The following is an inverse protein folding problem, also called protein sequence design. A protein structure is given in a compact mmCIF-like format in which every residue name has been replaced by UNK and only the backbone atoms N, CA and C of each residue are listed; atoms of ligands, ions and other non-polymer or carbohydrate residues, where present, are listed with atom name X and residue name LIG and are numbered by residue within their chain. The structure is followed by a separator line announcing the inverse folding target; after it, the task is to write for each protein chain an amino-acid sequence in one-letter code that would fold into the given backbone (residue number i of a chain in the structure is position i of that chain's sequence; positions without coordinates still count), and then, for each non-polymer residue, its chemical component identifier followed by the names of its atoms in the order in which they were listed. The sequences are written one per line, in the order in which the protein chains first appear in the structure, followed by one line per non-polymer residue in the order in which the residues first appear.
data_IF_280150676663
#
_entry.id   IF_280150676663
#
_cell.length_a   1.000
_cell.length_b   1.000
_cell.length_c   1.000
_cell.angle_alpha   90.00
_cell.angle_beta   90.00
_cell.angle_gamma   90.00
#
_symmetry.space_group_name_H-M   'P 1'
#
loop_
_entity.id
_entity.type
_entity.pdbx_description
1 polymer ?
#
# COMPACT_ATOMS: atom_id res chain seq x y z
N UNK A 1 18.48 -1.37 -8.93
CA UNK A 1 17.35 -2.02 -10.21
C UNK A 1 17.88 -0.86 -11.24
N UNK A 2 19.17 -0.46 -11.55
CA UNK A 2 19.67 0.68 -12.64
C UNK A 2 20.12 -0.73 -14.12
N UNK A 3 20.49 -1.75 -13.26
CA UNK A 3 20.94 -2.77 -14.70
C UNK A 3 19.59 -3.24 -15.84
N UNK A 4 18.23 -3.60 -14.61
CA UNK A 4 17.61 -3.68 -15.59
C UNK A 4 16.92 -2.33 -15.84
N UNK A 5 16.99 -1.54 -15.56
CA UNK A 5 16.34 -0.26 -15.98
C UNK A 5 17.04 -0.04 -17.19
N UNK A 6 18.29 0.08 -17.42
CA UNK A 6 19.29 0.41 -18.28
C UNK A 6 19.12 -0.75 -19.79
N UNK A 7 19.11 -1.97 -19.05
CA UNK A 7 18.81 -3.11 -20.14
C UNK A 7 17.31 -2.86 -20.88
N UNK A 8 16.48 -2.79 -19.85
CA UNK A 8 15.32 -2.15 -20.26
C UNK A 8 14.73 -1.05 -21.18
N UNK A 9 15.75 0.09 -21.17
CA UNK A 9 16.00 1.48 -21.79
C UNK A 9 16.75 0.75 -23.33
N UNK A 10 17.62 0.09 -23.45
CA UNK A 10 18.11 -0.38 -24.09
C UNK A 10 17.47 -1.28 -25.68
N UNK A 11 17.03 -2.47 -24.61
CA UNK A 11 15.77 -3.09 -25.76
C UNK A 11 14.80 -2.21 -26.05
N UNK A 12 14.11 -1.42 -25.39
CA UNK A 12 13.18 -0.66 -25.57
C UNK A 12 13.34 0.67 -27.28
N UNK A 13 14.73 0.81 -26.91
CA UNK A 13 15.33 1.79 -28.18
C UNK A 13 15.59 1.14 -29.20
N UNK A 14 16.24 -0.29 -29.13
CA UNK A 14 16.47 -1.28 -29.57
C UNK A 14 15.12 -1.68 -31.24
N UNK A 15 14.28 -1.96 -30.25
CA UNK A 15 12.84 -2.17 -30.63
C UNK A 15 12.33 -1.78 -31.12
N UNK A 16 12.03 -0.06 -30.58
CA UNK A 16 11.51 1.06 -31.37
C UNK A 16 12.14 1.22 -33.19
N UNK A 17 13.66 0.99 -32.87
CA UNK A 17 14.50 1.69 -34.09
C UNK A 17 14.33 0.20 -35.17
N UNK A 18 14.36 -0.80 -34.70
CA UNK A 18 14.13 -2.07 -35.35
C UNK A 18 12.88 -1.96 -36.17
N UNK A 19 11.59 -2.26 -35.42
CA UNK A 19 10.02 -2.07 -36.05
C UNK A 19 9.33 -1.04 -36.75
N UNK A 20 10.25 0.05 -36.24
CA UNK A 20 9.36 1.57 -37.00
C UNK A 20 8.21 1.97 -36.50
N UNK A 21 7.52 0.76 -36.00
CA UNK A 21 6.35 1.33 -35.72
C UNK A 21 6.30 1.40 -34.09
N UNK A 22 4.82 2.08 -33.78
CA UNK A 22 4.66 2.27 -32.02
C UNK A 22 3.70 1.30 -31.62
N UNK A 23 4.15 -0.02 -31.15
CA UNK A 23 3.34 -0.64 -30.50
C UNK A 23 2.57 -0.60 -29.44
N UNK A 24 1.26 -1.01 -29.07
CA UNK A 24 0.26 -0.43 -28.23
C UNK A 24 1.34 -0.59 -26.34
N UNK A 25 2.33 -1.54 -25.90
CA UNK A 25 3.26 -1.72 -25.20
C UNK A 25 4.14 -0.75 -25.44
N UNK A 26 4.64 -0.40 -26.51
CA UNK A 26 5.98 0.56 -26.36
C UNK A 26 4.79 2.13 -25.74
N UNK A 27 3.80 2.50 -26.37
CA UNK A 27 2.62 3.75 -25.97
C UNK A 27 2.48 3.29 -24.09
N UNK A 28 2.64 1.92 -23.76
CA UNK A 28 2.13 2.32 -22.12
C UNK A 28 3.83 2.57 -21.49
N UNK A 29 5.23 2.06 -22.50
CA UNK A 29 6.43 2.24 -21.45
C UNK A 29 6.37 3.79 -21.98
N UNK A 30 6.21 4.63 -22.57
CA UNK A 30 6.19 6.17 -22.67
C UNK A 30 5.74 6.80 -22.41
N UNK A 31 3.97 6.33 -22.01
CA UNK A 31 2.67 6.86 -20.79
C UNK A 31 3.41 7.05 -19.35
N UNK A 32 3.45 5.63 -18.76
CA UNK A 32 4.11 5.67 -17.50
C UNK A 32 5.99 6.15 -17.21
N UNK A 33 6.53 6.40 -18.59
CA UNK A 33 7.49 7.11 -18.11
C UNK A 33 7.31 8.93 -17.81
N UNK A 34 6.44 9.42 -18.55
CA UNK A 34 6.30 10.65 -18.74
C UNK A 34 5.65 10.62 -17.52
N UNK A 35 4.28 9.86 -16.54
CA UNK A 35 4.00 10.24 -15.28
C UNK A 35 5.58 9.90 -14.52
N UNK A 36 6.30 8.95 -14.21
CA UNK A 36 7.45 9.21 -13.66
C UNK A 36 8.55 10.59 -13.72
N UNK A 37 9.11 10.54 -15.00
CA UNK A 37 9.77 11.96 -15.19
C UNK A 37 9.39 13.37 -15.37
N UNK A 38 8.27 13.30 -15.15
CA UNK A 38 7.73 14.38 -14.95
C UNK A 38 6.90 14.67 -13.14
N UNK A 39 7.09 13.70 -12.56
CA UNK A 39 6.32 13.39 -11.39
C UNK A 39 5.23 13.90 -11.26
N UNK A 40 4.27 13.53 -12.46
CA UNK A 40 2.78 14.16 -11.91
C UNK A 40 1.93 13.05 -11.10
N UNK A 41 0.73 13.68 -11.24
CA UNK A 41 -0.06 13.11 -9.92
C UNK A 41 0.04 11.42 -9.98
N UNK A 42 0.12 11.04 -8.81
CA UNK A 42 0.11 8.68 -8.62
C UNK A 42 1.55 8.53 -9.11
N UNK A 43 2.67 9.49 -9.94
CA UNK A 43 3.92 9.14 -10.61
C UNK A 43 4.30 7.70 -8.85
N UNK A 44 4.11 7.59 -8.09
CA UNK A 44 4.75 6.30 -7.22
C UNK A 44 3.90 4.99 -8.12
N UNK A 45 2.90 5.20 -8.09
CA UNK A 45 2.00 4.18 -8.33
C UNK A 45 2.65 3.60 -10.29
N UNK A 46 2.63 4.73 -11.03
CA UNK A 46 3.37 4.57 -12.50
C UNK A 46 4.55 4.62 -12.24
N UNK A 47 5.40 3.84 -11.53
CA UNK A 47 6.59 3.64 -11.13
C UNK A 47 6.68 1.98 -11.54
N UNK A 48 5.65 1.58 -10.86
CA UNK A 48 4.89 -0.11 -10.52
C UNK A 48 4.74 -0.13 -12.22
N UNK A 49 4.03 0.22 -12.61
CA UNK A 49 3.88 -0.12 -14.02
C UNK A 49 4.74 0.17 -15.10
N UNK A 50 5.09 1.45 -14.78
CA UNK A 50 6.62 1.32 -15.71
C UNK A 50 7.98 0.48 -15.69
N UNK A 51 8.20 0.06 -14.75
CA UNK A 51 8.61 -1.28 -14.23
C UNK A 51 8.18 -2.72 -14.84
N UNK A 52 6.50 -2.74 -14.50
CA UNK A 52 6.12 -3.53 -14.99
C UNK A 52 6.29 -4.19 -17.18
N UNK A 53 5.97 -2.82 -17.50
CA UNK A 53 5.85 -2.53 -18.90
C UNK A 53 7.33 -3.03 -19.82
N UNK A 54 8.47 -2.77 -18.63
CA UNK A 54 9.49 -2.26 -19.19
C UNK A 54 9.95 -3.71 -18.76
N UNK A 55 9.94 -4.88 -18.39
CA UNK A 55 10.65 -5.83 -18.24
C UNK A 55 10.58 -6.67 -19.78
N UNK A 56 9.72 -6.85 -20.27
CA UNK A 56 9.65 -7.49 -21.64
C UNK A 56 10.96 -6.77 -22.84
N UNK A 57 10.77 -5.91 -22.57
CA UNK A 57 11.87 -5.04 -23.46
C UNK A 57 13.38 -5.44 -22.65
N UNK A 58 13.79 -5.23 -21.45
CA UNK A 58 14.95 -5.65 -20.41
C UNK A 58 15.02 -6.72 -20.69
N UNK A 59 14.14 -7.77 -20.76
CA UNK A 59 14.82 -9.48 -21.31
C UNK A 59 15.23 -8.93 -23.12
N UNK A 60 14.79 -8.61 -24.16
CA UNK A 60 15.14 -8.48 -25.24
C UNK A 60 16.56 -7.47 -24.93
N UNK A 61 16.66 -7.22 -24.90
CA UNK A 61 17.89 -5.53 -24.24
C UNK A 61 19.06 -6.82 -23.62
N UNK A 62 18.88 -8.09 -22.82
CA UNK A 62 19.61 -8.76 -21.98
C UNK A 62 20.31 -9.90 -23.29
N UNK A 63 19.11 -10.47 -23.75
CA UNK A 63 19.38 -10.92 -25.40
C UNK A 63 19.80 -10.41 -26.66
N UNK A 64 20.31 -9.08 -26.53
CA UNK A 64 20.89 -8.68 -27.66
C UNK A 64 22.25 -8.43 -26.94
N UNK A 65 22.73 -8.15 -25.94
CA UNK A 65 24.11 -8.26 -25.07
C UNK A 65 25.01 -9.74 -25.43
N UNK A 66 23.75 -10.70 -25.00
CA UNK A 66 24.47 -12.08 -24.81
C UNK A 66 24.76 -12.45 -26.74
N UNK A 67 23.74 -12.01 -27.69
CA UNK A 67 24.60 -12.35 -28.62
C UNK A 67 25.24 -11.56 -29.18
N UNK A 68 25.53 -10.30 -28.75
CA UNK A 68 26.64 -9.26 -29.63
C UNK A 68 28.12 -9.72 -29.10
N UNK A 69 28.30 -10.74 -28.01
CA UNK A 69 29.68 -11.15 -28.04
C UNK A 69 30.18 -12.64 -27.65
N UNK A 70 30.50 -13.62 -28.48
CA UNK A 70 30.74 -14.80 -27.86
C UNK A 70 31.26 -15.02 -27.25
N UNK A 71 32.55 -14.42 -26.65
CA UNK A 71 33.61 -14.71 -25.76
C UNK A 71 32.80 -14.96 -24.10
N UNK A 72 33.08 -16.24 -23.78
CA UNK A 72 32.33 -16.31 -22.62
C UNK A 72 32.71 -15.29 -21.17
N UNK A 73 33.30 -15.03 -20.93
CA UNK A 73 33.79 -13.75 -20.02
C UNK A 73 32.33 -12.69 -19.81
N UNK A 74 31.95 -12.02 -21.21
CA UNK A 74 30.66 -11.41 -21.41
C UNK A 74 29.84 -12.30 -20.54
N UNK A 75 29.42 -13.12 -21.12
CA UNK A 75 27.96 -14.01 -20.25
C UNK A 75 28.23 -14.20 -18.89
N UNK A 76 29.10 -14.65 -18.72
CA UNK A 76 29.55 -14.53 -17.02
C UNK A 76 29.06 -13.37 -16.67
N UNK A 77 29.65 -12.64 -16.54
CA UNK A 77 29.38 -10.57 -16.49
C UNK A 77 28.01 -10.76 -16.28
N UNK A 78 28.10 -10.84 -17.55
CA UNK A 78 26.04 -10.77 -17.63
C UNK A 78 25.23 -11.44 -16.41
N UNK A 79 25.49 -12.85 -16.12
CA UNK A 79 25.05 -13.31 -15.45
C UNK A 79 24.76 -13.08 -13.65
N UNK A 80 26.27 -12.41 -13.36
CA UNK A 80 26.93 -12.36 -12.10
C UNK A 80 26.19 -10.77 -11.89
N UNK A 81 26.30 -9.87 -12.99
CA UNK A 81 25.17 -9.08 -12.69
C UNK A 81 23.70 -9.16 -12.32
N UNK A 82 23.24 -9.85 -13.04
CA UNK A 82 21.68 -10.18 -12.61
C UNK A 82 21.63 -10.81 -11.19
N UNK A 83 22.28 -11.72 -11.27
CA UNK A 83 22.87 -12.32 -10.00
C UNK A 83 22.53 -11.48 -8.55
N UNK A 84 23.78 -10.25 -8.78
CA UNK A 84 24.03 -9.52 -8.03
C UNK A 84 22.86 -8.22 -8.04
N UNK A 85 22.07 -8.08 -9.19
CA UNK A 85 21.21 -7.07 -8.64
C UNK A 85 19.89 -7.72 -8.06
N UNK A 86 19.77 -9.22 -8.23
CA UNK A 86 18.42 -10.04 -7.56
C UNK A 86 18.96 -10.16 -6.25
N UNK A 87 20.45 -10.55 -5.43
CA UNK A 87 20.63 -10.24 -4.24
C UNK A 87 20.73 -8.64 -3.41
N UNK A 88 20.39 -7.57 -4.55
CA UNK A 88 20.04 -6.43 -3.68
C UNK A 88 18.72 -6.59 -3.56
N UNK A 89 17.55 -7.16 -4.86
CA UNK A 89 16.06 -6.79 -4.60
C UNK A 89 16.22 -7.76 -3.09
N UNK A 90 16.78 -8.70 -2.85
CA UNK A 90 16.48 -9.80 -1.62
C UNK A 90 16.76 -9.34 -0.61
N UNK A 91 18.07 -8.38 -0.30
CA UNK A 91 18.09 -8.07 0.90
C UNK A 91 16.98 -7.11 1.09
N UNK A 92 16.79 -5.68 -0.27
CA UNK A 92 15.65 -4.98 0.37
C UNK A 92 14.09 -5.98 0.52
N UNK A 93 13.80 -6.75 0.26
CA UNK A 93 13.09 -7.33 0.63
C UNK A 93 12.94 -7.89 1.69
N UNK A 94 14.10 -8.69 2.60
CA UNK A 94 14.56 -8.40 3.76
C UNK A 94 14.24 -7.46 5.22
N UNK A 95 14.73 -6.59 4.86
CA UNK A 95 14.36 -5.37 5.19
C UNK A 95 12.90 -4.27 5.24
N UNK A 96 11.90 -5.65 4.76
CA UNK A 96 10.34 -5.00 4.80
C UNK A 96 9.54 -5.38 5.69
N UNK A 97 9.39 -4.12 7.02
CA UNK A 97 8.66 -4.92 8.00
C UNK A 97 7.33 -4.61 7.48
N UNK A 98 6.21 -5.31 8.46
CA UNK A 98 5.08 -4.28 8.19
C UNK A 98 4.79 -3.22 9.03
N UNK A 99 3.61 -2.43 8.10
CA UNK A 99 3.33 -1.48 8.54
C UNK A 99 2.93 -0.84 9.81
N UNK A 100 2.48 -1.86 10.68
CA UNK A 100 2.10 -2.05 11.96
C UNK A 100 3.13 -2.59 12.91
N UNK A 101 3.24 -2.68 14.11
CA UNK A 101 4.01 -2.91 14.61
C UNK A 101 3.48 -3.95 15.65
N UNK A 102 4.26 -5.16 16.57
CA UNK A 102 3.70 -6.03 17.16
C UNK A 102 2.53 -5.56 18.33
N UNK A 103 2.70 -4.64 18.96
CA UNK A 103 1.70 -4.16 19.83
C UNK A 103 0.64 -3.55 19.46
N UNK A 104 0.83 -3.07 18.11
CA UNK A 104 -0.34 -2.45 17.39
C UNK A 104 -1.12 -3.58 16.96
N UNK A 105 -0.66 -4.36 16.50
CA UNK A 105 -1.45 -5.63 16.16
C UNK A 105 -1.83 -6.90 17.25
N UNK A 106 -1.43 -6.65 18.64
CA UNK A 106 -2.20 -7.05 19.41
C UNK A 106 -2.94 -6.36 19.74
N UNK A 107 -3.54 -5.26 20.04
CA UNK A 107 -4.26 -4.38 20.11
C UNK A 107 -5.23 -4.41 19.38
N UNK A 108 -5.52 -4.59 17.72
CA UNK A 108 -6.42 -4.60 16.57
C UNK A 108 -7.03 -6.02 17.06
N UNK A 109 -6.17 -7.09 17.27
CA UNK A 109 -6.70 -9.05 17.69
C UNK A 109 -7.45 -8.42 19.10
N UNK A 110 -6.86 -7.88 19.82
CA UNK A 110 -7.75 -8.06 21.05
C UNK A 110 -8.96 -7.54 21.22
N UNK A 111 -9.37 -6.76 19.69
CA UNK A 111 -10.82 -6.98 19.65
C UNK A 111 -11.95 -7.58 19.24
N UNK A 112 -11.45 -8.73 18.93
CA UNK A 112 -11.97 -9.70 18.72
C UNK A 112 -12.53 -10.40 19.64
N UNK A 113 -12.05 -10.28 20.84
CA UNK A 113 -12.28 -10.88 22.41
C UNK A 113 -12.92 -9.82 23.33
N UNK A 114 -13.60 -8.75 22.17
CA UNK A 114 -14.67 -7.54 23.10
C UNK A 114 -15.96 -8.14 22.37
N UNK A 115 -16.52 -8.52 23.64
CA UNK A 115 -18.29 -9.06 23.49
C UNK A 115 -18.70 -7.46 22.88
N UNK A 116 -19.02 -7.64 21.67
CA UNK A 116 -19.59 -6.84 21.19
C UNK A 116 -20.55 -6.99 20.36
N UNK A 117 -21.66 -5.62 20.71
CA UNK A 117 -23.04 -6.00 19.77
C UNK A 117 -23.27 -6.32 18.62
N UNK A 118 -24.18 -7.06 18.09
CA UNK A 118 -23.71 -7.71 16.88
C UNK A 118 -24.02 -6.74 15.61
N UNK A 119 -24.62 -5.47 16.01
CA UNK A 119 -24.83 -4.53 15.38
C UNK A 119 -23.77 -2.78 15.28
N UNK A 120 -22.79 -3.15 16.59
CA UNK A 120 -21.61 -2.49 16.61
C UNK A 120 -21.19 -2.10 15.38
N UNK A 121 -20.97 -0.83 15.63
CA UNK A 121 -19.86 0.15 14.61
C UNK A 121 -18.42 0.74 15.07
N UNK A 122 -17.72 0.07 14.68
CA UNK A 122 -16.01 0.39 15.03
C UNK A 122 -15.46 1.19 14.12
N UNK A 123 -14.62 2.28 14.90
CA UNK A 123 -14.28 3.00 14.01
C UNK A 123 -12.69 3.31 14.48
N UNK A 124 -12.05 3.24 13.57
CA UNK A 124 -10.41 3.41 14.17
C UNK A 124 -10.11 4.98 13.89
N UNK A 125 -9.01 5.49 14.68
CA UNK A 125 -8.94 6.79 14.58
C UNK A 125 -7.73 7.24 13.77
N UNK A 126 -7.26 6.53 13.09
CA UNK A 126 -6.53 6.80 12.12
C UNK A 126 -6.15 5.39 10.63
N UNK A 127 -5.32 5.74 10.58
CA UNK A 127 -5.53 5.39 9.14
C UNK A 127 -4.73 4.10 8.70
N UNK A 128 -4.25 3.16 9.38
CA UNK A 128 -3.63 2.08 9.14
C UNK A 128 -4.30 0.69 9.68
N UNK A 129 -4.87 0.85 10.82
CA UNK A 129 -5.22 -0.02 11.97
C UNK A 129 -6.31 -0.51 11.31
N UNK A 130 -7.33 0.38 10.00
CA UNK A 130 -8.75 0.21 9.57
C UNK A 130 -8.63 -1.26 8.90
N UNK A 131 -7.68 -1.48 8.24
CA UNK A 131 -7.99 -2.87 7.20
C UNK A 131 -7.59 -3.70 8.10
N UNK A 132 -6.61 -3.95 9.01
CA UNK A 132 -6.65 -5.36 10.23
C UNK A 132 -8.00 -5.22 10.86
N UNK A 133 -8.58 -4.16 11.45
CA UNK A 133 -9.87 -4.63 12.42
C UNK A 133 -10.99 -5.43 11.68
N UNK A 134 -10.97 -4.47 10.10
CA UNK A 134 -11.75 -5.28 9.43
C UNK A 134 -11.79 -6.40 9.09
N UNK A 135 -10.24 -6.83 8.90
CA UNK A 135 -10.01 -8.41 9.37
C UNK A 135 -10.71 -9.22 9.95
N UNK A 136 -10.50 -9.13 11.10
CA UNK A 136 -10.65 -9.34 12.76
C UNK A 136 -12.42 -9.38 13.00
N UNK A 137 -13.15 -8.45 12.44
CA UNK A 137 -14.11 -8.44 12.69
C UNK A 137 -15.06 -8.34 11.48
N UNK A 138 -15.20 -9.42 10.97
CA UNK A 138 -16.18 -9.76 9.85
C UNK A 138 -17.20 -9.95 9.84
N UNK A 139 -18.00 -9.61 10.78
CA UNK A 139 -19.42 -9.28 10.92
C UNK A 139 -19.94 -8.20 11.49
N UNK A 140 -18.88 -7.40 11.74
CA UNK A 140 -18.87 -5.79 12.37
C UNK A 140 -18.84 -4.81 11.17
N UNK A 141 -19.61 -3.81 11.65
CA UNK A 141 -19.63 -2.16 10.65
C UNK A 141 -18.21 -1.90 10.84
N UNK A 142 -17.03 -1.36 9.91
CA UNK A 142 -15.93 -1.05 10.26
C UNK A 142 -15.54 -0.04 9.10
N UNK A 143 -14.95 1.46 10.09
CA UNK A 143 -14.97 2.08 9.12
C UNK A 143 -13.52 3.35 9.72
N UNK A 144 -13.00 3.95 8.81
CA UNK A 144 -11.82 4.98 9.51
C UNK A 144 -10.96 5.36 8.45
N UNK A 145 -10.41 6.44 8.76
CA UNK A 145 -8.91 7.25 7.83
C UNK A 145 -8.65 5.63 7.12
N UNK A 146 -8.14 6.62 5.89
CA UNK A 146 -7.35 5.51 4.83
C UNK A 146 -8.28 3.87 4.02
N UNK A 147 -9.92 3.97 4.37
CA UNK A 147 -10.42 3.17 3.93
C UNK A 147 -11.58 3.39 2.93
N UNK A 148 -10.97 4.31 2.21
CA UNK A 148 -11.86 5.28 0.93
C UNK A 148 -11.70 4.53 -0.31
N UNK A 149 -11.25 3.23 -0.37
CA UNK A 149 -11.57 2.12 -1.25
C UNK A 149 -12.92 1.62 -1.37
N UNK A 150 -13.54 1.44 -0.18
CA UNK A 150 -14.93 1.45 -0.30
C UNK A 150 -15.92 2.68 -1.09
N UNK A 151 -16.86 2.22 -2.39
CA UNK A 151 -17.59 2.99 -3.01
C UNK A 151 -19.01 3.20 -1.72
N UNK A 152 -18.68 4.07 -1.05
CA UNK A 152 -20.12 4.22 -0.13
C UNK A 152 -20.75 4.99 -0.92
N UNK A 153 -22.33 4.40 -0.62
CA UNK A 153 -23.54 5.03 -1.68
C UNK A 153 -23.76 6.17 -0.86
N UNK A 154 -24.55 7.39 -1.14
CA UNK A 154 -24.65 8.76 -0.52
C UNK A 154 -25.39 8.38 0.87
N UNK A 155 -26.51 7.38 1.15
CA UNK A 155 -27.36 6.82 2.35
C UNK A 155 -26.20 7.15 2.98
N UNK A 156 -25.03 6.07 2.79
CA UNK A 156 -24.24 5.17 3.96
C UNK A 156 -23.32 6.51 4.25
N UNK A 157 -22.95 7.44 3.57
CA UNK A 157 -22.19 9.00 3.61
C UNK A 157 -22.77 9.54 4.89
N UNK A 158 -24.23 9.79 4.08
CA UNK A 158 -25.20 10.93 4.94
C UNK A 158 -25.72 10.45 6.45
N UNK A 159 -26.07 8.43 6.65
CA UNK A 159 -25.81 7.78 8.14
C UNK A 159 -24.22 8.15 8.67
N UNK A 160 -22.77 8.03 8.04
CA UNK A 160 -21.91 8.64 8.81
C UNK A 160 -21.81 9.99 9.46
N UNK A 161 -22.17 10.91 8.40
CA UNK A 161 -22.04 12.23 9.18
C UNK A 161 -23.51 12.68 9.80
N UNK A 162 -24.37 12.06 9.68
CA UNK A 162 -25.68 12.62 10.20
C UNK A 162 -26.44 11.80 11.29
N UNK A 163 -25.43 10.56 11.22
CA UNK A 163 -25.82 9.74 12.15
C UNK A 163 -26.08 8.13 12.41
N UNK A 164 -24.65 7.53 12.92
CA UNK A 164 -24.58 6.19 13.06
C UNK A 164 -25.41 5.75 13.86
N UNK A 165 -26.36 4.32 13.14
CA UNK A 165 -27.46 3.62 13.71
C UNK A 165 -26.57 2.88 14.55
N UNK A 166 -27.23 2.28 15.67
CA UNK A 166 -26.68 1.32 16.56
C UNK A 166 -25.08 1.88 17.81
N UNK A 167 -24.81 0.95 18.25
CA UNK A 167 -23.82 1.25 19.09
C UNK A 167 -22.52 1.42 18.90
N UNK A 168 -21.55 2.90 18.73
CA UNK A 168 -20.30 3.34 18.00
C UNK A 168 -19.45 3.18 19.16
N UNK A 169 -18.35 2.21 18.45
CA UNK A 169 -16.94 1.82 19.29
C UNK A 169 -15.44 2.63 18.22
N UNK A 170 -14.96 3.62 19.18
CA UNK A 170 -13.65 4.20 18.81
C UNK A 170 -12.60 3.22 19.18
N UNK A 171 -11.94 2.72 18.38
CA UNK A 171 -10.22 2.01 18.85
C UNK A 171 -9.40 2.99 18.59
N UNK A 172 -8.88 3.11 20.12
CA UNK A 172 -7.74 3.80 20.68
C UNK A 172 -6.33 2.95 20.26
N UNK A 173 -5.35 3.59 19.49
CA UNK A 173 -3.83 3.28 19.02
C UNK A 173 -3.29 3.82 19.67
N UNK A 174 -2.26 3.68 19.74
CA UNK A 174 -0.55 4.49 20.09
C UNK A 174 -0.58 5.51 18.98
N UNK A 175 -1.10 5.03 17.62
CA UNK A 175 -0.71 5.89 16.12
C UNK A 175 -1.76 6.91 16.49
N UNK A 176 -3.18 6.99 17.08
CA UNK A 176 -4.22 8.54 17.47
C UNK A 176 -3.16 8.86 18.23
N UNK A 177 -2.57 8.73 19.55
CA UNK A 177 -2.26 9.31 19.96
C UNK A 177 -0.21 10.47 19.56
N UNK A 178 -0.11 9.61 19.00
CA UNK A 178 1.16 9.68 18.23
C UNK A 178 0.79 10.71 17.26
N UNK A 179 -0.35 11.08 16.41
CA UNK A 179 -1.01 11.82 15.42
C UNK A 179 -1.22 13.05 15.72
N UNK A 180 -1.79 12.86 16.61
CA UNK A 180 -2.95 13.93 17.79
C UNK A 180 -3.01 14.62 18.80
N UNK A 181 -1.57 14.06 19.42
CA UNK A 181 -0.62 15.01 20.72
C UNK A 181 -1.67 14.86 21.69
N UNK A 182 -1.95 16.11 22.37
CA UNK A 182 -2.24 16.75 23.26
C UNK A 182 -4.34 16.91 22.78
N UNK A 183 -4.44 16.61 21.50
CA UNK A 183 -6.27 16.69 21.25
C UNK A 183 -6.15 15.37 21.52
N UNK A 184 -5.76 14.21 21.35
CA UNK A 184 -6.24 13.04 21.43
C UNK A 184 -6.46 12.62 23.04
N UNK A 185 -5.81 13.40 23.90
CA UNK A 185 -6.27 13.06 25.41
C UNK A 185 -7.37 13.82 25.68
N UNK A 186 -7.33 15.01 25.35
CA UNK A 186 -8.88 15.88 25.72
C UNK A 186 -9.48 15.50 25.10
N UNK A 187 -9.84 14.60 23.44
CA UNK A 187 -10.67 13.49 22.75
C UNK A 187 -11.20 12.25 24.15
N UNK A 188 -10.36 12.08 23.96
CA UNK A 188 -10.20 10.57 25.30
C UNK A 188 -11.40 10.82 26.41
N UNK A 189 -11.32 12.19 27.23
CA UNK A 189 -11.51 12.33 28.51
C UNK A 189 -13.16 13.31 27.96
N UNK A 190 -13.32 13.60 27.15
CA UNK A 190 -14.90 13.70 26.86
C UNK A 190 -15.86 12.93 27.08
N UNK A 191 -16.62 13.64 28.03
CA UNK A 191 -17.42 12.58 28.90
C UNK A 191 -18.70 12.17 27.93
N UNK A 192 -18.93 12.46 26.81
CA UNK A 192 -19.23 11.39 25.50
C UNK A 192 -18.77 10.33 25.32
N UNK A 193 -17.65 9.74 25.80
CA UNK A 193 -16.91 8.83 25.27
C UNK A 193 -17.11 8.05 27.20
N UNK A 194 -16.99 6.62 26.79
CA UNK A 194 -17.09 5.54 27.66
C UNK A 194 -15.91 4.67 27.32
N UNK A 195 -15.01 4.52 28.41
CA UNK A 195 -13.77 3.39 28.11
C UNK A 195 -14.09 2.03 28.82
N UNK A 196 -14.43 0.90 27.60
CA UNK A 196 -14.74 -0.30 27.93
C UNK A 196 -13.89 -1.09 28.86
N UNK A 197 -13.81 -1.61 29.87
CA UNK A 197 -12.80 -2.41 30.59
C UNK A 197 -12.17 -3.20 30.05
N UNK A 198 -10.36 -3.46 30.38
CA UNK A 198 -9.86 -4.36 29.30
C UNK A 198 -9.79 -4.24 28.03
N UNK A 199 -10.20 -3.16 27.29
CA UNK A 199 -10.02 -3.14 25.91
C UNK A 199 -9.98 -1.84 25.48
N UNK A 200 -9.65 -1.55 24.26
CA UNK A 200 -8.48 0.01 23.67
C UNK A 200 -10.03 0.25 23.13
N UNK A 201 -10.93 0.10 23.15
CA UNK A 201 -12.62 0.66 22.74
C UNK A 201 -13.01 1.67 23.70
N UNK A 202 -13.10 2.90 22.68
CA UNK A 202 -14.58 4.23 23.46
C UNK A 202 -15.62 3.37 23.14
N UNK A 203 -16.82 3.70 24.04
CA UNK A 203 -17.76 3.56 23.53
C UNK A 203 -18.46 4.90 23.00
N UNK A 204 -19.27 5.34 22.45
CA UNK A 204 -19.66 6.58 22.28
C UNK A 204 -20.99 6.79 22.84
N UNK A 205 -21.63 7.29 23.99
CA UNK A 205 -22.30 7.61 24.53
C UNK A 205 -23.29 9.05 24.42
N UNK A 206 -22.77 9.95 23.70
CA UNK A 206 -23.69 10.76 23.27
C UNK A 206 -23.93 10.80 21.92
N UNK A 207 -25.39 9.91 21.49
CA UNK A 207 -26.03 10.25 20.43
C UNK A 207 -27.15 10.81 20.17
#
# INVERSE_FOLDING_TARGET
NALLLLAGACGFLCTLYRDRSVAPWSLAVLWSAAFVLLKLFFYRRFFLHFDFFLLPFAAYGVVLLWKRSSHVFWHVLLVLLILGQSYLSYNVFLLRTPDIDEGMFAIVESVESADLPADAFVVTLENKSTTWLRGWLPNHRVAGPGLFSYTWPFQDWELFLYGLEGPVYLLLTPLFFEYYGEFAQKFVEDPCFQRLENTSLLKVTCT
#
